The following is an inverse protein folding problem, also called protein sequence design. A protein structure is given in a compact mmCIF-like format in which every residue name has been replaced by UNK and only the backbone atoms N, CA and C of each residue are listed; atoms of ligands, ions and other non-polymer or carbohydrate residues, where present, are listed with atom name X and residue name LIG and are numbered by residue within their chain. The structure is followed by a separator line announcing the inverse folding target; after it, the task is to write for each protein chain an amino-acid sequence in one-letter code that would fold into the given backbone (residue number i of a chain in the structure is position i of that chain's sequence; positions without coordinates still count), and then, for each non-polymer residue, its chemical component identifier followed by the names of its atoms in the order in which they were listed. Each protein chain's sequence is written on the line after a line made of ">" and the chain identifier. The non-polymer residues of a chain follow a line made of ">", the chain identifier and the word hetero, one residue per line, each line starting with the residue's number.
data_IF_051441384355
#
_entry.id   IF_051441384355
#
_cell.length_a   1.000
_cell.length_b   1.000
_cell.length_c   1.000
_cell.angle_alpha   90.00
_cell.angle_beta   90.00
_cell.angle_gamma   90.00
#
_symmetry.space_group_name_H-M   'P 1'
#
loop_
_entity.id
_entity.type
_entity.pdbx_description
1 polymer ?
#
# COMPACT_ATOMS: atom_id res chain seq x y z
N UNK A 1 10.98 -5.68 -3.59
CA UNK A 1 11.04 -6.31 -5.10
C UNK A 1 9.65 -5.00 -5.79
N UNK A 2 10.13 -5.01 -7.05
CA UNK A 2 9.36 -3.88 -7.64
C UNK A 2 9.19 -4.79 -9.10
N UNK A 3 8.07 -4.74 -9.39
CA UNK A 3 6.84 -5.54 -10.83
C UNK A 3 6.56 -4.38 -11.37
N UNK A 4 7.19 -4.62 -12.92
CA UNK A 4 6.95 -3.80 -14.00
C UNK A 4 7.91 -2.39 -14.21
N UNK A 5 7.75 -1.60 -14.78
CA UNK A 5 8.63 -0.20 -15.09
C UNK A 5 8.24 1.28 -15.26
N UNK A 6 6.67 0.79 -14.86
CA UNK A 6 6.00 2.40 -14.23
C UNK A 6 6.53 3.10 -13.21
N UNK A 7 5.49 3.78 -12.32
CA UNK A 7 5.46 5.00 -11.43
C UNK A 7 5.53 3.80 -10.46
N UNK A 8 6.47 4.07 -9.44
CA UNK A 8 6.11 3.21 -7.65
C UNK A 8 4.73 4.24 -6.89
N UNK A 9 4.71 5.12 -7.12
CA UNK A 9 3.70 5.83 -6.11
C UNK A 9 4.69 6.74 -4.89
N UNK A 10 4.04 7.19 -4.57
CA UNK A 10 4.74 8.37 -3.11
C UNK A 10 5.38 6.82 -1.73
N UNK A 11 3.94 6.42 -1.52
CA UNK A 11 3.88 5.61 -0.27
C UNK A 11 5.16 4.56 -0.80
N UNK A 12 5.39 3.71 -1.74
CA UNK A 12 6.52 2.94 -2.52
C UNK A 12 7.44 3.77 -2.36
N UNK A 13 7.84 5.03 -2.74
CA UNK A 13 9.23 5.92 -2.94
C UNK A 13 9.31 5.76 -1.52
N UNK A 14 9.18 6.50 -0.64
CA UNK A 14 9.06 6.80 1.01
C UNK A 14 10.18 4.95 1.47
N UNK A 15 9.16 4.22 1.58
CA UNK A 15 9.55 2.98 1.84
C UNK A 15 11.01 2.90 1.27
N UNK A 16 11.40 2.69 0.04
CA UNK A 16 12.31 2.64 -0.60
C UNK A 16 13.06 3.45 -0.38
N UNK A 17 13.16 4.82 0.10
CA UNK A 17 14.14 5.36 0.75
C UNK A 17 14.45 5.09 2.08
N UNK A 18 13.66 5.09 2.73
CA UNK A 18 13.98 4.23 4.03
C UNK A 18 14.95 3.34 4.61
N UNK A 19 14.28 1.95 3.13
CA UNK A 19 15.22 1.01 3.17
C UNK A 19 16.36 0.69 2.61
N UNK A 20 16.90 1.83 1.49
CA UNK A 20 17.80 2.93 1.29
C UNK A 20 18.87 3.16 2.48
N UNK A 21 18.64 4.30 2.87
CA UNK A 21 18.54 4.77 4.12
C UNK A 21 19.53 3.93 5.34
N UNK A 22 18.25 2.68 6.26
CA UNK A 22 18.99 1.54 6.44
C UNK A 22 19.93 0.52 6.40
N UNK A 23 20.10 0.61 4.84
CA UNK A 23 21.09 -0.09 4.20
C UNK A 23 22.42 0.69 4.38
N UNK A 24 22.65 1.87 4.12
CA UNK A 24 24.00 2.80 3.69
C UNK A 24 24.23 3.51 5.30
N UNK A 25 23.68 3.49 6.35
CA UNK A 25 24.06 3.93 7.28
C UNK A 25 24.39 2.87 8.52
N UNK A 26 25.27 2.22 8.45
CA UNK A 26 25.13 1.84 9.26
C UNK A 26 25.31 1.90 11.08
N UNK A 27 25.59 2.84 11.14
CA UNK A 27 26.00 3.85 12.39
C UNK A 27 24.10 4.01 13.10
N UNK A 28 23.10 3.92 12.29
CA UNK A 28 22.21 3.85 12.92
C UNK A 28 21.81 2.15 13.59
N UNK A 29 22.21 0.85 13.07
CA UNK A 29 22.79 0.44 13.64
C UNK A 29 22.43 0.19 14.92
N UNK A 30 24.54 0.46 14.74
CA UNK A 30 25.14 0.80 15.96
C UNK A 30 25.07 1.07 16.76
N UNK A 31 24.05 2.09 16.93
CA UNK A 31 23.78 2.92 18.13
C UNK A 31 23.02 2.22 18.87
N UNK A 32 22.21 1.44 18.36
CA UNK A 32 20.85 0.28 18.76
C UNK A 32 21.20 -1.08 18.89
N UNK A 33 22.12 -1.41 19.06
CA UNK A 33 22.61 -2.95 18.77
C UNK A 33 21.31 -3.82 19.06
N UNK A 34 20.56 -3.59 20.27
CA UNK A 34 19.75 -4.71 20.64
C UNK A 34 18.19 -4.68 20.10
N UNK A 35 18.14 -3.17 18.93
CA UNK A 35 17.07 -2.88 18.12
C UNK A 35 17.16 -3.59 16.80
N UNK A 36 16.45 -4.72 16.38
CA UNK A 36 16.33 -5.21 14.82
C UNK A 36 15.39 -4.02 14.16
N UNK A 37 16.14 -3.17 13.61
CA UNK A 37 15.13 -2.06 12.19
C UNK A 37 15.10 -2.59 11.21
N UNK A 38 13.76 -2.84 10.61
CA UNK A 38 13.79 -3.69 9.72
C UNK A 38 12.12 -2.98 8.83
N UNK A 39 12.61 -3.41 7.22
CA UNK A 39 11.52 -2.59 6.14
C UNK A 39 10.76 -3.86 6.37
N UNK A 40 9.73 -4.10 6.42
CA UNK A 40 8.93 -5.72 6.24
C UNK A 40 9.04 -5.89 4.58
N UNK A 41 9.24 -7.40 4.47
CA UNK A 41 9.20 -7.54 3.24
C UNK A 41 7.91 -7.08 2.36
N UNK A 42 8.61 -6.58 0.76
CA UNK A 42 7.39 -5.61 0.16
C UNK A 42 7.43 -6.05 -1.09
N UNK A 43 6.78 -6.06 -1.84
CA UNK A 43 6.43 -6.29 -3.45
C UNK A 43 6.12 -4.50 -3.83
N UNK A 44 6.04 -3.96 -5.20
CA UNK A 44 5.77 -2.81 -5.40
C UNK A 44 4.90 -3.41 -6.94
N UNK A 45 3.80 -3.04 -7.24
CA UNK A 45 3.42 -3.60 -8.67
C UNK A 45 3.05 -2.04 -9.11
N UNK A 46 3.68 -1.93 -10.05
CA UNK A 46 3.60 -0.42 -10.95
C UNK A 46 2.92 -0.12 -11.60
N UNK A 47 2.96 1.39 -11.96
CA UNK A 47 1.41 1.81 -12.43
C UNK A 47 1.25 1.07 -13.90
N UNK A 48 2.13 0.74 -14.90
CA UNK A 48 2.07 -0.04 -15.64
C UNK A 48 1.47 -1.22 -16.14
N UNK A 49 1.31 -1.66 -15.23
CA UNK A 49 0.26 -3.16 -14.42
C UNK A 49 -0.52 -2.48 -14.68
N UNK A 50 -0.92 -1.70 -13.65
CA UNK A 50 -2.20 -1.39 -13.74
C UNK A 50 -3.11 -0.95 -15.41
N UNK A 51 -2.02 0.06 -15.88
CA UNK A 51 -2.62 0.11 -17.27
C UNK A 51 -3.07 -1.02 -18.13
N UNK A 52 -2.02 -2.06 -17.97
CA UNK A 52 -2.04 -2.88 -18.80
C UNK A 52 -2.89 -3.99 -18.16
N UNK A 53 -3.57 -4.21 -16.92
CA UNK A 53 -4.61 -4.74 -16.49
C UNK A 53 -6.06 -3.74 -16.88
N UNK A 54 -6.30 -2.85 -17.06
CA UNK A 54 -7.40 -1.57 -17.71
C UNK A 54 -7.40 -1.98 -19.42
N UNK A 55 -6.39 -2.00 -19.72
CA UNK A 55 -6.19 -2.17 -21.76
C UNK A 55 -6.99 -3.78 -21.62
N UNK A 56 -6.14 -4.64 -20.96
CA UNK A 56 -6.35 -6.26 -21.25
C UNK A 56 -8.08 -6.57 -20.59
N UNK A 57 -8.67 -5.48 -19.98
CA UNK A 57 -10.27 -6.47 -19.40
C UNK A 57 -11.02 -5.07 -20.01
N UNK A 58 -10.68 -3.85 -20.68
CA UNK A 58 -11.60 -2.94 -21.58
C UNK A 58 -12.22 -2.10 -20.38
N UNK A 59 -11.35 -2.13 -19.41
CA UNK A 59 -12.09 -0.88 -18.16
C UNK A 59 -11.86 0.50 -18.03
N UNK A 60 -11.63 1.11 -19.22
CA UNK A 60 -11.02 2.69 -19.26
C UNK A 60 -11.92 3.57 -17.95
N UNK A 61 -11.98 4.45 -18.21
CA UNK A 61 -13.01 5.54 -17.43
C UNK A 61 -13.90 5.66 -17.87
N UNK A 62 -14.16 5.62 -19.37
CA UNK A 62 -15.49 5.94 -20.35
C UNK A 62 -16.37 5.25 -20.32
N UNK A 63 -15.71 3.99 -19.49
CA UNK A 63 -16.90 2.93 -19.42
C UNK A 63 -17.39 2.75 -18.17
N UNK A 64 -16.31 3.34 -17.07
CA UNK A 64 -16.87 2.59 -15.82
C UNK A 64 -16.81 3.71 -14.70
N UNK A 65 -17.02 4.74 -15.30
CA UNK A 65 -16.99 6.13 -13.94
C UNK A 65 -19.08 6.61 -14.22
N UNK A 66 -19.32 5.92 -14.85
CA UNK A 66 -20.54 5.91 -14.54
C UNK A 66 -21.66 4.88 -13.71
N UNK A 67 -21.15 3.88 -13.36
CA UNK A 67 -21.18 2.74 -12.81
C UNK A 67 -21.38 2.71 -11.07
N UNK A 68 -22.59 2.22 -10.48
CA UNK A 68 -22.28 1.68 -9.03
C UNK A 68 -20.93 1.16 -8.21
N UNK A 69 -20.32 1.75 -7.35
CA UNK A 69 -19.46 1.57 -6.83
C UNK A 69 -18.79 -0.10 -6.52
N UNK A 70 -20.28 -1.31 -6.23
CA UNK A 70 -20.27 -2.62 -6.66
C UNK A 70 -20.29 -2.70 -7.42
N UNK A 71 -21.21 -2.35 -9.15
CA UNK A 71 -20.66 -3.15 -10.15
C UNK A 71 -18.97 -2.27 -10.44
N UNK A 72 -18.70 -1.39 -10.27
CA UNK A 72 -17.30 -1.81 -10.62
C UNK A 72 -16.42 -2.32 -9.86
N UNK A 73 -16.74 -2.87 -8.42
CA UNK A 73 -15.84 -4.14 -8.10
C UNK A 73 -16.08 -5.13 -9.03
N UNK A 74 -17.73 -5.49 -8.67
CA UNK A 74 -17.92 -6.41 -9.59
C UNK A 74 -17.13 -6.78 -11.31
N UNK A 75 -16.96 -5.85 -11.89
CA UNK A 75 -16.12 -5.59 -13.40
C UNK A 75 -14.51 -6.06 -12.97
N UNK A 76 -14.17 -5.29 -12.13
CA UNK A 76 -12.87 -5.61 -12.08
C UNK A 76 -12.55 -6.95 -10.94
N UNK A 77 -13.18 -7.41 -10.29
CA UNK A 77 -12.75 -8.83 -10.34
C UNK A 77 -12.79 -9.76 -10.91
N UNK A 78 -13.75 -9.47 -11.71
CA UNK A 78 -13.92 -10.36 -12.83
C UNK A 78 -12.77 -10.32 -14.02
N UNK A 79 -11.67 -9.14 -14.10
CA UNK A 79 -11.15 -9.19 -14.88
C UNK A 79 -9.31 -9.95 -14.54
N UNK A 80 -8.83 -10.53 -15.61
CA UNK A 80 -7.45 -11.20 -15.50
C UNK A 80 -6.62 -10.25 -15.38
N UNK A 81 -5.45 -10.73 -14.43
CA UNK A 81 -4.49 -9.73 -14.37
C UNK A 81 -3.57 -10.62 -15.61
N UNK A 82 -2.66 -9.69 -16.50
CA UNK A 82 -1.43 -9.85 -17.34
C UNK A 82 -0.58 -11.22 -16.58
N UNK A 83 -0.60 -11.55 -17.60
CA UNK A 83 0.24 -13.07 -17.62
C UNK A 83 1.64 -12.74 -16.69
N UNK A 84 2.58 -11.55 -17.84
CA UNK A 84 3.60 -11.47 -17.24
C UNK A 84 3.77 -10.66 -15.77
N UNK A 85 2.81 -9.95 -15.44
CA UNK A 85 2.89 -9.75 -13.77
C UNK A 85 2.23 -10.49 -12.85
N UNK A 86 1.49 -11.41 -13.12
CA UNK A 86 0.65 -12.84 -12.48
C UNK A 86 2.28 -14.04 -12.45
N UNK A 87 3.29 -14.07 -12.95
CA UNK A 87 4.25 -15.01 -12.45
C UNK A 87 5.20 -14.24 -11.21
N UNK A 88 5.38 -12.78 -11.42
CA UNK A 88 6.27 -11.87 -10.69
C UNK A 88 5.50 -12.41 -9.52
N UNK A 89 3.71 -11.56 -9.78
CA UNK A 89 3.28 -12.33 -7.89
C UNK A 89 3.30 -13.01 -7.51
N UNK A 90 3.11 -14.72 -8.42
CA UNK A 90 3.45 -15.71 -7.79
C UNK A 90 4.72 -15.99 -7.07
N UNK A 91 5.93 -15.45 -8.11
CA UNK A 91 7.14 -15.60 -7.09
C UNK A 91 7.61 -14.71 -6.23
N UNK A 92 6.77 -13.76 -5.37
CA UNK A 92 6.57 -12.96 -4.47
C UNK A 92 6.13 -14.11 -3.47
N UNK A 93 4.85 -14.00 -3.33
CA UNK A 93 4.09 -15.12 -2.71
C UNK A 93 4.83 -16.77 -1.95
N UNK A 94 5.27 -17.23 -2.92
CA UNK A 94 5.87 -18.21 -2.56
C UNK A 94 7.13 -18.31 -1.70
N UNK A 95 7.63 -16.87 -1.37
CA UNK A 95 8.98 -16.23 -0.62
C UNK A 95 8.25 -15.46 0.63
N UNK A 96 7.17 -15.25 1.02
CA UNK A 96 6.56 -14.59 1.66
C UNK A 96 5.35 -15.25 2.61
N UNK A 97 5.13 -15.84 3.81
CA UNK A 97 4.47 -16.39 4.93
C UNK A 97 3.49 -15.20 5.59
N UNK A 98 2.51 -15.87 6.14
CA UNK A 98 1.85 -14.57 7.31
C UNK A 98 1.16 -13.28 6.52
N UNK A 99 0.46 -12.90 6.97
CA UNK A 99 -0.31 -11.62 6.77
C UNK A 99 0.17 -10.31 5.80
N UNK A 100 -0.40 -10.20 4.85
CA UNK A 100 0.02 -8.93 4.16
C UNK A 100 -0.95 -8.54 4.02
N UNK A 101 -0.73 -7.05 3.83
CA UNK A 101 -1.46 -5.91 3.82
C UNK A 101 -1.21 -5.36 2.00
N UNK A 102 -2.44 -4.77 0.90
CA UNK A 102 -2.44 -4.80 0.23
C UNK A 102 -2.89 -2.99 -0.25
N UNK A 103 -2.24 -2.06 -0.62
CA UNK A 103 -2.50 -0.85 -0.29
C UNK A 103 -2.19 0.01 -1.91
N UNK A 104 -3.29 1.03 -2.05
CA UNK A 104 -2.78 1.97 -2.99
C UNK A 104 -1.79 2.45 -2.42
N UNK A 105 -0.46 2.97 -3.90
CA UNK A 105 0.57 4.03 -4.10
C UNK A 105 0.11 4.88 -4.98
N UNK A 106 -0.75 6.10 -4.70
CA UNK A 106 -0.93 7.07 -6.40
C UNK A 106 0.42 8.04 -5.93
N UNK A 107 0.32 8.95 -7.27
CA UNK A 107 1.07 9.92 -6.90
C UNK A 107 0.09 11.33 -6.58
N UNK A 108 -1.58 10.97 -5.95
CA UNK A 108 -1.91 11.63 -5.65
C UNK A 108 -2.09 11.96 -4.11
N UNK A 109 -1.65 10.75 -3.92
CA UNK A 109 -1.95 10.79 -2.19
C UNK A 109 -0.76 11.66 -1.67
N UNK A 110 0.09 12.15 -2.68
CA UNK A 110 1.56 13.38 -2.17
C UNK A 110 1.44 14.23 -2.29
N UNK A 111 -0.14 15.18 -3.19
CA UNK A 111 -0.63 15.91 -3.68
C UNK A 111 -0.72 17.37 -2.25
N UNK A 112 0.29 18.17 -1.99
CA UNK A 112 0.36 18.99 -0.80
C UNK A 112 -0.70 19.37 -0.74
N UNK A 113 -1.72 19.88 -2.21
CA UNK A 113 -2.67 20.81 -1.69
C UNK A 113 -4.08 20.06 -0.80
N UNK A 114 -4.13 19.71 -0.44
CA UNK A 114 -4.99 18.30 -0.10
C UNK A 114 -4.93 17.21 0.50
N UNK A 115 -5.51 16.79 1.86
CA UNK A 115 -5.22 15.48 2.52
C UNK A 115 -6.21 14.25 1.46
N UNK A 116 -5.50 13.20 1.14
CA UNK A 116 -6.43 12.52 0.67
C UNK A 116 -6.26 10.68 1.37
N UNK A 117 -5.91 11.24 2.42
CA UNK A 117 -5.59 10.20 3.46
C UNK A 117 -6.98 9.46 3.57
N UNK A 118 -6.98 7.97 3.62
CA UNK A 118 -7.82 7.18 3.01
C UNK A 118 -8.90 7.28 1.84
N UNK A 119 -8.49 8.02 1.01
CA UNK A 119 -9.22 7.83 -0.27
C UNK A 119 -9.51 6.48 -1.47
N UNK A 120 -8.03 5.85 -1.28
CA UNK A 120 -8.36 4.46 -2.09
C UNK A 120 -8.10 3.52 -0.56
N UNK A 121 -8.58 2.16 -0.97
CA UNK A 121 -8.70 0.86 -0.58
C UNK A 121 -7.36 0.09 -0.08
N UNK A 122 -7.82 -0.11 1.20
CA UNK A 122 -6.46 -0.70 1.83
C UNK A 122 -7.60 -2.87 2.05
N UNK A 123 -6.87 -3.26 1.99
CA UNK A 123 -7.22 -4.95 2.31
C UNK A 123 -5.82 -5.45 3.11
N UNK A 124 -6.42 -6.03 4.20
CA UNK A 124 -5.40 -7.14 4.72
C UNK A 124 -5.53 -8.43 4.47
N UNK A 125 -5.15 -9.76 4.12
CA UNK A 125 -5.15 -11.16 4.17
C UNK A 125 -4.09 -11.70 4.67
N UNK A 126 -5.09 -12.83 5.55
CA UNK A 126 -4.21 -13.81 6.01
C UNK A 126 -3.31 -14.58 5.73
N UNK A 127 -3.18 -14.34 4.40
CA UNK A 127 -1.58 -15.24 3.60
C UNK A 127 -1.50 -16.39 4.12
N UNK A 128 -2.00 -17.63 5.21
CA UNK A 128 -2.14 -18.61 6.06
C UNK A 128 -2.76 -19.94 5.29
N UNK A 129 -3.52 -20.14 4.37
CA UNK A 129 -3.65 -21.08 3.74
C UNK A 129 -2.86 -21.91 3.18
N UNK A 130 -3.18 -23.61 3.64
CA UNK A 130 -2.31 -24.77 3.22
C UNK A 130 -2.11 -24.68 1.60
N UNK A 131 -3.11 -24.41 1.30
CA UNK A 131 -3.31 -24.18 -0.76
C UNK A 131 -2.80 -23.31 -1.08
N UNK A 132 -1.45 -22.95 -1.98
CA UNK A 132 -1.05 -21.88 -2.47
C UNK A 132 -2.29 -21.27 -3.51
N UNK A 133 -2.84 -21.95 -4.57
CA UNK A 133 -3.96 -21.64 -5.37
C UNK A 133 -4.43 -20.48 -4.73
N UNK A 134 -5.26 -20.86 -3.15
CA UNK A 134 -6.38 -19.98 -2.19
C UNK A 134 -5.43 -18.70 -2.05
N UNK A 135 -4.29 -18.80 -1.50
CA UNK A 135 -3.83 -17.81 -0.91
C UNK A 135 -2.97 -17.01 -2.52
N UNK A 136 -2.78 -17.17 -3.11
CA UNK A 136 -2.83 -16.58 -4.67
C UNK A 136 -4.01 -15.76 -5.08
N UNK A 137 -5.03 -16.31 -4.72
CA UNK A 137 -6.73 -16.07 -5.47
C UNK A 137 -6.67 -14.94 -5.32
N UNK A 138 -6.72 -14.98 -3.29
CA UNK A 138 -6.88 -14.05 -2.07
C UNK A 138 -5.88 -12.60 -2.49
N UNK A 139 -4.91 -12.68 -2.95
CA UNK A 139 -3.82 -11.95 -3.09
C UNK A 139 -4.25 -11.13 -4.28
N UNK A 140 -4.45 -11.64 -5.27
CA UNK A 140 -4.71 -11.13 -6.71
C UNK A 140 -5.91 -10.75 -6.46
N UNK A 141 -7.06 -10.74 -6.06
CA UNK A 141 -8.67 -10.23 -5.33
C UNK A 141 -8.37 -9.01 -4.63
N UNK A 142 -7.26 -8.70 -3.61
CA UNK A 142 -7.02 -7.36 -3.03
C UNK A 142 -6.90 -6.78 -4.05
N UNK A 143 -5.13 -7.33 -4.72
CA UNK A 143 -5.00 -6.25 -5.74
C UNK A 143 -5.78 -5.64 -6.59
N UNK A 144 -6.67 -6.64 -7.57
CA UNK A 144 -8.16 -6.00 -7.96
C UNK A 144 -9.23 -5.32 -7.61
N UNK A 145 -9.41 -5.29 -5.93
CA UNK A 145 -10.02 -4.45 -5.42
C UNK A 145 -9.17 -3.12 -5.10
N UNK A 146 -8.29 -3.28 -4.98
CA UNK A 146 -7.24 -1.85 -4.95
C UNK A 146 -7.45 -0.75 -6.15
N UNK A 147 -7.42 -1.80 -7.29
CA UNK A 147 -7.60 -1.10 -8.82
C UNK A 147 -8.43 -0.62 -8.70
N UNK A 148 -9.88 -1.34 -8.42
CA UNK A 148 -11.48 -0.52 -8.91
C UNK A 148 -11.48 0.14 -7.48
N UNK A 149 -10.99 0.37 -6.72
CA UNK A 149 -11.16 1.44 -5.99
C UNK A 149 -10.80 2.74 -6.13
N UNK A 150 -9.91 3.06 -7.12
CA UNK A 150 -10.04 3.89 -8.12
C UNK A 150 -10.90 4.51 -8.66
N UNK A 151 -11.66 3.98 -9.05
CA UNK A 151 -13.01 4.09 -10.24
C UNK A 151 -14.23 4.61 -8.83
N UNK A 152 -14.02 4.22 -7.68
CA UNK A 152 -15.22 4.82 -7.08
C UNK A 152 -15.81 6.29 -6.99
N UNK A 153 -16.98 6.33 -6.31
CA UNK A 153 -17.43 7.67 -6.50
C UNK A 153 -17.12 9.14 -5.55
N UNK A 154 -15.94 8.25 -4.49
CA UNK A 154 -15.58 9.25 -3.66
C UNK A 154 -13.81 9.95 -4.06
N UNK A 155 -13.18 9.16 -4.74
CA UNK A 155 -12.27 9.51 -5.59
C UNK A 155 -12.11 9.96 -6.97
N UNK A 156 -12.98 9.83 -7.52
CA UNK A 156 -13.31 10.15 -8.77
C UNK A 156 -13.90 11.52 -8.37
N UNK A 157 -14.80 11.76 -7.32
CA UNK A 157 -15.20 13.43 -7.05
C UNK A 157 -13.94 14.14 -6.86
N UNK A 158 -12.56 13.17 -5.93
CA UNK A 158 -11.84 14.00 -5.45
C UNK A 158 -10.96 14.77 -6.41
N UNK A 159 -10.92 13.41 -7.75
CA UNK A 159 -9.94 14.05 -8.70
C UNK A 159 -10.64 15.08 -9.85
N UNK A 160 -12.21 14.86 -10.08
CA UNK A 160 -12.28 16.17 -10.58
C UNK A 160 -11.92 17.61 -10.21
N UNK A 161 -12.05 17.67 -8.78
CA UNK A 161 -11.86 18.82 -8.06
C UNK A 161 -10.22 19.09 -8.23
N UNK A 162 -9.62 18.34 -8.96
CA UNK A 162 -7.89 18.61 -9.04
C UNK A 162 -7.37 19.00 -10.72
N UNK A 163 -6.72 19.57 -11.21
CA UNK A 163 -6.11 19.90 -12.62
C UNK A 163 -6.42 18.56 -13.22
N UNK A 164 -6.28 19.09 -14.51
CA UNK A 164 -6.23 17.54 -15.75
C UNK A 164 -5.26 16.86 -15.84
N UNK A 165 -3.99 17.17 -14.74
CA UNK A 165 -2.81 16.91 -14.65
C UNK A 165 -3.10 15.29 -13.50
N UNK A 166 -3.88 15.08 -13.01
CA UNK A 166 -4.64 14.37 -11.40
C UNK A 166 -5.63 13.82 -12.20
N UNK A 167 -6.32 13.87 -12.97
CA UNK A 167 -7.60 12.95 -13.70
C UNK A 167 -6.95 11.65 -14.30
N UNK A 168 -6.09 11.19 -14.48
CA UNK A 168 -5.80 10.12 -15.54
C UNK A 168 -4.41 9.52 -14.47
N UNK A 169 -5.33 9.30 -12.82
CA UNK A 169 -4.21 8.70 -11.74
C UNK A 169 -3.77 7.48 -11.75
N UNK A 170 -2.73 6.43 -12.69
CA UNK A 170 -2.16 5.66 -12.68
C UNK A 170 -1.94 4.83 -11.24
N UNK A 171 -2.54 3.75 -10.93
CA UNK A 171 -2.42 3.11 -9.60
C UNK A 171 -1.32 2.28 -9.37
N UNK A 172 -0.19 2.82 -8.40
CA UNK A 172 1.25 1.40 -8.07
C UNK A 172 0.41 0.78 -6.87
N UNK A 173 0.62 -0.85 -6.61
CA UNK A 173 0.18 -1.12 -5.43
C UNK A 173 1.23 -1.50 -4.56
N UNK A 174 0.90 -1.47 -3.48
CA UNK A 174 1.72 -1.72 -2.18
C UNK A 174 1.87 -3.15 -1.99
N UNK A 175 2.11 -4.44 -1.68
CA UNK A 175 2.26 -5.39 -1.47
C UNK A 175 3.20 -5.96 -0.49
N UNK A 176 2.94 -5.95 1.15
CA UNK A 176 3.86 -5.69 2.31
C UNK A 176 3.32 -6.61 3.26
N UNK A 177 4.57 -7.53 3.59
CA UNK A 177 3.97 -8.32 4.93
C UNK A 177 3.94 -7.43 6.16
N UNK A 178 3.11 -8.06 7.04
CA UNK A 178 2.31 -7.67 8.15
C UNK A 178 3.62 -7.75 9.23
N UNK A 179 3.98 -6.34 9.93
CA UNK A 179 4.86 -6.87 11.42
C UNK A 179 3.90 -7.38 12.62
N UNK A 180 4.12 -8.48 13.32
CA UNK A 180 3.74 -8.55 14.70
C UNK A 180 3.59 -10.12 14.87
N UNK A 181 2.77 -10.32 15.51
CA UNK A 181 2.86 -11.64 16.30
C UNK A 181 1.53 -12.40 16.41
N UNK A 182 1.67 -13.67 16.19
CA UNK A 182 0.24 -14.41 16.69
C UNK A 182 -0.26 -14.81 17.81
N UNK A 183 -1.76 -14.18 18.40
CA UNK A 183 -2.25 -13.96 19.84
C UNK A 183 -3.79 -14.86 19.76
N UNK A 184 -3.49 -16.09 20.22
CA UNK A 184 -4.61 -16.92 19.46
C UNK A 184 -5.11 -16.86 18.10
N UNK A 185 -6.40 -16.60 17.62
CA UNK A 185 -6.83 -16.73 16.12
C UNK A 185 -6.49 -15.32 15.76
N UNK A 186 -6.03 -14.19 16.43
CA UNK A 186 -5.24 -12.81 15.85
C UNK A 186 -3.58 -12.81 15.52
N UNK A 187 -3.35 -11.78 14.48
CA UNK A 187 -2.51 -11.39 14.30
C UNK A 187 -2.17 -9.74 14.64
N UNK A 188 -1.59 -9.24 15.19
CA UNK A 188 -1.32 -8.10 15.89
C UNK A 188 0.15 -7.80 16.25
N UNK A 189 0.73 -6.50 15.90
CA UNK A 189 2.04 -5.75 16.75
C UNK A 189 1.41 -6.38 17.88
N UNK A 190 2.72 -6.10 18.73
CA UNK A 190 2.47 -5.74 19.91
C UNK A 190 2.37 -4.21 20.80
N UNK A 191 2.75 -3.19 19.72
CA UNK A 191 2.87 -1.96 19.52
C UNK A 191 3.04 -1.32 18.38
N UNK A 192 2.23 -0.53 17.74
CA UNK A 192 2.16 0.46 16.53
C UNK A 192 2.16 2.00 17.44
N UNK A 193 2.62 2.72 16.17
CA UNK A 193 2.89 4.27 16.36
C UNK A 193 3.34 4.76 15.36
N UNK A 194 3.19 6.11 15.50
CA UNK A 194 4.03 7.48 14.70
C UNK A 194 5.28 7.42 14.64
N UNK A 195 6.03 7.95 14.55
CA UNK A 195 6.71 9.05 15.37
C UNK A 195 7.38 10.22 14.29
N UNK A 196 7.46 11.54 14.22
CA UNK A 196 7.71 12.60 13.74
C UNK A 196 9.08 13.27 14.53
N UNK A 197 9.79 13.15 13.44
CA UNK A 197 11.17 14.28 14.04
C UNK A 197 10.68 16.12 14.11
N UNK A 198 9.78 16.32 13.49
CA UNK A 198 9.43 17.53 14.27
C UNK A 198 8.14 17.69 14.76
N UNK A 199 8.04 18.38 15.56
CA UNK A 199 6.66 18.49 16.42
C UNK A 199 6.37 19.80 16.46
N UNK A 200 4.65 19.80 15.78
CA UNK A 200 4.16 20.97 15.03
C UNK A 200 3.41 21.84 16.86
N UNK A 201 3.31 20.77 17.27
CA UNK A 201 2.76 21.56 18.75
C UNK A 201 2.99 21.34 19.90
N UNK A 202 4.69 21.95 20.23
CA UNK A 202 5.48 21.15 21.50
C UNK A 202 4.75 21.68 22.83
N UNK A 203 4.62 21.00 23.84
CA UNK A 203 4.08 21.21 24.94
C UNK A 203 5.08 20.99 26.02
N UNK A 204 4.95 22.11 27.52
CA UNK A 204 5.36 22.20 28.52
C UNK A 204 7.05 22.62 27.82
N UNK A 205 8.21 21.92 28.73
CA UNK A 205 9.84 22.53 27.82
C UNK A 205 10.15 22.03 26.71
N UNK A 206 9.25 21.09 25.93
CA UNK A 206 10.10 20.50 24.71
C UNK A 206 9.76 21.78 23.36
N UNK A 207 10.77 21.32 22.46
CA UNK A 207 11.02 22.40 21.68
C UNK A 207 10.68 21.09 20.29
N UNK A 208 10.22 21.98 18.78
CA UNK A 208 9.71 21.29 17.32
C UNK A 208 10.50 20.29 17.25
N UNK A 209 11.90 20.44 17.83
CA UNK A 209 13.10 19.50 17.21
C UNK A 209 13.17 18.19 17.86
N UNK A 210 12.34 18.65 19.18
CA UNK A 210 12.55 16.96 20.04
C UNK A 210 11.67 16.22 19.28
N UNK A 211 10.96 16.85 18.37
CA UNK A 211 10.11 15.28 17.74
C UNK A 211 9.06 14.82 18.40
N UNK A 212 8.09 14.14 17.89
CA UNK A 212 6.49 13.37 18.99
C UNK A 212 6.85 11.58 18.75
N UNK A 213 6.45 11.15 19.00
CA UNK A 213 6.17 9.83 19.02
C UNK A 213 4.95 9.29 19.58
N UNK A 214 3.43 8.96 19.21
CA UNK A 214 2.57 8.63 19.63
C UNK A 214 2.87 6.72 19.13
N UNK A 215 2.31 6.37 20.35
CA UNK A 215 2.58 5.18 21.15
C UNK A 215 1.27 4.22 21.31
N UNK A 216 0.46 3.10 20.61
CA UNK A 216 -0.57 2.75 21.67
C UNK A 216 0.13 0.95 21.19
N UNK A 217 -1.04 0.27 22.15
CA UNK A 217 -0.91 -1.10 22.51
C UNK A 217 -1.30 -1.87 21.56
N UNK A 218 -1.02 -3.13 21.01
CA UNK A 218 -1.92 -3.59 20.16
C UNK A 218 -1.74 -2.61 18.48
N UNK A 219 -2.96 -2.76 17.52
CA UNK A 219 -3.45 -1.66 16.57
C UNK A 219 -3.24 -0.48 16.76
N UNK A 220 -3.85 -0.21 18.25
CA UNK A 220 -4.03 1.14 18.31
C UNK A 220 -5.20 2.08 17.80
N UNK A 221 -5.61 3.12 18.27
CA UNK A 221 -6.12 3.93 17.38
C UNK A 221 -5.51 5.25 17.50
N UNK A 222 -4.85 5.43 16.93
CA UNK A 222 -3.75 6.69 16.96
C UNK A 222 -4.20 8.11 16.14
#
# INVERSE_FOLDING_TARGET
>A
VKIGKGSRGGKARGLAFISSLLHQTPEIRRRHPDVNMVVPRTMVIATDAFEAFIALNGLEASKVCDCGDDEVRARFLAGRIPEEFAAAITAFLRKVEGPLSVRSSSLLEDAHVQSSAGLYQTYMIPNNHEDFTVRLAQLTTAVKLVYASTFFKRPLAFARGLSKQFQEDSMAVIVQQLAGGVYGDFFYPAISGTAQSHNFYPVGGMTPEDGIARIGLGLGMI
#
